data_IF_809238614149
#
_entry.id   IF_809238614149
#
_cell.length_a   1.000
_cell.length_b   1.000
_cell.length_c   1.000
_cell.angle_alpha   90.00
_cell.angle_beta   90.00
_cell.angle_gamma   90.00
#
_symmetry.space_group_name_H-M   'P 1'
#
loop_
_entity.id
_entity.type
_entity.pdbx_description
1 polymer ?
#
# COMPACT_ATOMS: atom_id res chain seq x y z
N UNK A 1 38.89 -3.87 12.53
CA UNK A 1 37.14 -3.56 12.65
C UNK A 1 37.00 -5.16 13.92
N UNK A 2 36.61 -4.86 15.47
CA UNK A 2 36.44 -5.56 16.38
C UNK A 2 35.03 -6.28 15.57
N UNK A 3 34.97 -7.84 15.93
CA UNK A 3 33.96 -9.08 15.33
C UNK A 3 32.76 -9.01 16.60
N UNK A 4 31.75 -8.63 16.32
CA UNK A 4 30.42 -8.86 17.75
C UNK A 4 29.82 -10.21 17.20
N UNK A 5 29.08 -10.12 18.26
CA UNK A 5 28.42 -11.62 18.03
C UNK A 5 27.06 -10.98 18.81
N UNK A 6 26.31 -10.92 17.60
CA UNK A 6 24.64 -10.57 18.81
C UNK A 6 23.57 -11.79 18.99
N UNK A 7 22.88 -11.71 20.48
CA UNK A 7 22.16 -12.84 20.42
C UNK A 7 21.18 -12.71 19.97
N UNK A 8 20.89 -14.49 19.73
CA UNK A 8 19.41 -14.43 19.45
C UNK A 8 18.33 -14.45 19.79
N UNK A 9 18.25 -14.44 21.01
CA UNK A 9 17.42 -14.38 22.02
C UNK A 9 16.82 -12.68 22.01
N UNK A 10 18.01 -12.49 22.50
CA UNK A 10 17.42 -10.93 23.24
C UNK A 10 18.31 -9.00 22.14
N UNK A 11 18.41 -10.05 21.18
CA UNK A 11 19.12 -8.52 19.71
C UNK A 11 20.27 -8.17 21.16
N UNK A 12 20.84 -8.54 22.10
CA UNK A 12 22.38 -7.94 22.59
C UNK A 12 23.31 -8.21 21.60
N UNK A 13 24.10 -6.93 21.21
CA UNK A 13 25.57 -7.65 20.48
C UNK A 13 26.49 -7.41 21.32
N UNK A 14 27.65 -8.92 21.83
CA UNK A 14 28.27 -9.25 22.65
C UNK A 14 30.01 -8.72 21.63
N UNK A 15 31.01 -7.97 22.24
CA UNK A 15 32.39 -8.01 21.76
C UNK A 15 32.98 -9.11 22.35
N UNK A 16 33.70 -9.44 21.06
CA UNK A 16 34.35 -10.87 21.58
C UNK A 16 36.14 -10.57 21.30
N UNK A 17 36.35 -9.69 22.05
CA UNK A 17 37.45 -9.04 22.03
C UNK A 17 38.62 -10.09 23.03
N UNK A 18 39.14 -10.94 22.81
CA UNK A 18 39.62 -12.11 23.12
C UNK A 18 39.36 -13.27 23.79
N UNK A 19 38.28 -13.43 23.34
CA UNK A 19 37.06 -14.97 23.48
C UNK A 19 38.28 -16.33 22.33
N UNK A 20 38.39 -17.07 23.11
CA UNK A 20 39.31 -18.46 22.05
C UNK A 20 38.35 -18.58 21.20
N UNK A 21 38.65 -18.96 20.26
CA UNK A 21 37.44 -20.00 19.01
C UNK A 21 37.06 -21.24 19.40
N UNK A 22 35.59 -21.75 19.62
CA UNK A 22 35.34 -22.65 20.44
C UNK A 22 34.59 -22.62 22.08
N UNK A 23 35.10 -21.32 22.63
CA UNK A 23 34.77 -21.05 23.97
C UNK A 23 33.25 -20.46 24.03
N UNK A 24 32.43 -20.92 25.32
CA UNK A 24 31.36 -20.32 25.60
C UNK A 24 31.18 -19.42 26.56
N UNK A 25 30.32 -18.13 26.79
CA UNK A 25 30.03 -17.25 27.16
C UNK A 25 28.75 -16.84 27.12
N UNK A 26 28.18 -16.23 28.40
CA UNK A 26 27.08 -15.99 29.05
C UNK A 26 26.55 -14.56 28.25
N UNK A 27 25.45 -14.36 27.72
CA UNK A 27 24.50 -13.24 27.11
C UNK A 27 24.37 -12.13 28.37
N UNK A 28 25.18 -10.95 28.33
CA UNK A 28 24.56 -9.93 29.60
C UNK A 28 22.71 -10.29 29.92
N UNK A 29 22.32 -9.64 28.40
CA UNK A 29 20.78 -9.42 28.47
C UNK A 29 19.85 -10.28 28.73
N UNK A 30 19.87 -12.15 28.60
CA UNK A 30 19.19 -13.31 28.97
C UNK A 30 20.13 -14.43 29.63
N UNK A 31 21.08 -14.28 29.75
CA UNK A 31 21.48 -14.80 30.42
C UNK A 31 22.76 -16.27 29.66
N UNK A 32 21.45 -16.35 28.50
CA UNK A 32 21.93 -17.90 27.14
C UNK A 32 22.84 -17.93 27.48
N UNK A 33 23.54 -19.23 27.45
CA UNK A 33 25.25 -19.60 27.15
C UNK A 33 25.17 -19.28 25.32
N UNK A 34 25.94 -18.60 24.87
CA UNK A 34 26.36 -18.74 23.67
C UNK A 34 27.69 -19.34 23.41
N UNK A 35 27.77 -19.99 22.14
CA UNK A 35 29.49 -20.44 21.71
C UNK A 35 29.80 -19.65 20.68
N UNK A 36 30.93 -19.24 20.39
CA UNK A 36 31.97 -18.62 19.92
C UNK A 36 31.90 -19.74 18.55
N UNK A 37 31.72 -19.04 17.28
CA UNK A 37 31.90 -20.68 16.26
C UNK A 37 33.45 -20.07 15.95
N UNK A 38 33.97 -21.20 16.11
CA UNK A 38 35.20 -21.44 15.88
C UNK A 38 35.79 -20.84 14.18
N UNK A 39 37.04 -20.15 13.91
CA UNK A 39 37.34 -20.36 13.01
C UNK A 39 37.59 -20.98 11.65
N UNK A 40 36.93 -21.71 10.60
CA UNK A 40 36.82 -22.41 9.78
C UNK A 40 38.42 -22.82 9.67
N UNK A 41 38.72 -24.23 10.22
CA UNK A 41 39.69 -24.78 10.55
C UNK A 41 40.46 -24.67 8.76
N UNK A 42 41.56 -24.08 8.58
CA UNK A 42 42.49 -23.83 7.50
C UNK A 42 42.52 -25.16 7.23
N UNK A 43 41.87 -25.68 6.04
CA UNK A 43 42.33 -26.97 5.48
C UNK A 43 43.57 -27.77 5.68
N UNK A 44 44.30 -28.48 6.34
CA UNK A 44 45.55 -29.13 6.00
C UNK A 44 45.68 -29.24 4.73
N UNK A 45 46.64 -28.00 3.65
CA UNK A 45 47.07 -28.95 2.66
C UNK A 45 46.97 -30.60 2.57
N UNK A 46 46.51 -31.10 2.39
CA UNK A 46 46.73 -32.63 1.85
C UNK A 46 46.93 -32.62 0.61
N UNK A 47 48.75 -32.75 -0.15
CA UNK A 47 49.35 -33.36 -0.82
C UNK A 47 47.96 -34.46 -1.67
N UNK A 48 48.40 -33.85 -3.32
CA UNK A 48 48.26 -34.82 -4.10
C UNK A 48 47.87 -37.02 -4.13
N UNK A 49 46.46 -36.77 -4.45
CA UNK A 49 46.05 -37.57 -5.11
C UNK A 49 45.21 -37.45 -6.08
N UNK A 50 45.45 -38.24 -7.44
CA UNK A 50 45.05 -38.47 -8.50
C UNK A 50 43.69 -39.46 -8.47
N UNK A 51 42.55 -38.92 -8.87
CA UNK A 51 41.66 -40.52 -9.92
C UNK A 51 40.69 -39.33 -9.82
N UNK A 52 40.30 -38.93 -11.40
CA UNK A 52 39.68 -40.11 -12.49
C UNK A 52 38.41 -40.13 -12.16
N UNK A 53 37.75 -39.38 -13.64
CA UNK A 53 36.86 -39.13 -14.20
C UNK A 53 35.63 -40.37 -13.85
N UNK A 54 34.58 -39.69 -13.68
CA UNK A 54 33.74 -39.97 -14.54
C UNK A 54 32.55 -38.73 -14.88
N UNK A 55 32.17 -38.43 -16.77
CA UNK A 55 31.08 -38.17 -16.87
C UNK A 55 29.81 -38.37 -16.83
N UNK A 56 29.14 -37.84 -16.50
CA UNK A 56 27.66 -38.58 -17.37
C UNK A 56 26.43 -36.88 -17.25
N UNK A 57 26.97 -36.58 -18.73
CA UNK A 57 25.94 -35.31 -19.20
C UNK A 57 24.77 -36.50 -19.12
N UNK A 58 23.31 -36.39 -19.36
CA UNK A 58 21.99 -36.60 -20.02
C UNK A 58 21.56 -35.43 -20.68
N UNK A 59 21.61 -34.96 -21.73
CA UNK A 59 20.40 -34.14 -22.62
C UNK A 59 19.58 -35.05 -23.05
N UNK A 60 18.49 -33.97 -23.32
CA UNK A 60 16.68 -34.40 -23.50
C UNK A 60 16.26 -33.53 -23.04
N UNK A 61 16.09 -32.60 -23.99
CA UNK A 61 15.26 -32.25 -25.51
C UNK A 61 13.96 -33.08 -25.41
N UNK A 62 13.39 -33.24 -26.23
CA UNK A 62 11.83 -33.33 -26.52
C UNK A 62 10.38 -32.61 -26.01
N UNK A 63 9.59 -31.83 -26.64
CA UNK A 63 9.06 -31.70 -28.03
C UNK A 63 8.00 -30.61 -28.23
N UNK A 64 8.25 -29.63 -29.00
CA UNK A 64 7.41 -29.32 -30.39
C UNK A 64 5.81 -30.09 -29.81
N UNK A 65 4.55 -29.44 -29.83
CA UNK A 65 3.50 -29.35 -29.34
C UNK A 65 2.84 -28.41 -29.95
N UNK A 66 2.96 -28.00 -31.60
CA UNK A 66 1.61 -26.72 -32.30
C UNK A 66 0.47 -28.03 -32.49
N UNK A 67 -0.24 -27.52 -31.93
CA UNK A 67 -1.84 -27.51 -32.97
C UNK A 67 -2.47 -26.84 -32.32
N UNK A 68 -2.56 -25.90 -32.75
CA UNK A 68 -3.80 -25.44 -33.95
C UNK A 68 -5.21 -25.67 -33.87
N UNK A 69 -6.36 -24.98 -34.38
CA UNK A 69 -7.33 -25.03 -34.44
C UNK A 69 -8.82 -25.08 -33.48
N UNK A 70 -9.56 -24.85 -33.36
CA UNK A 70 -11.02 -24.32 -33.05
C UNK A 70 -11.16 -23.31 -33.03
N UNK A 71 -11.62 -22.26 -34.15
CA UNK A 71 -12.54 -22.12 -34.60
C UNK A 71 -13.37 -22.60 -35.75
N UNK A 72 -14.32 -22.90 -35.89
CA UNK A 72 -15.94 -21.67 -35.63
C UNK A 72 -16.89 -22.52 -35.57
N UNK A 73 -17.55 -21.94 -34.32
CA UNK A 73 -19.15 -22.21 -34.61
C UNK A 73 -20.00 -20.76 -34.58
N UNK A 74 -20.39 -20.77 -35.71
CA UNK A 74 -21.49 -19.36 -36.27
C UNK A 74 -22.87 -19.86 -35.23
N UNK A 75 -23.58 -19.47 -34.11
CA UNK A 75 -24.57 -19.61 -33.72
C UNK A 75 -25.38 -18.66 -33.29
N UNK A 76 -26.00 -18.92 -34.79
CA UNK A 76 -27.71 -18.35 -34.84
C UNK A 76 -27.55 -16.50 -34.82
N UNK A 77 -28.58 -16.09 -35.70
CA UNK A 77 -28.89 -14.49 -35.82
C UNK A 77 -29.88 -14.83 -35.31
N UNK A 78 -30.37 -14.94 -34.15
CA UNK A 78 -31.64 -14.49 -32.83
C UNK A 78 -31.76 -13.15 -33.04
N UNK A 79 -32.51 -13.31 -34.13
CA UNK A 79 -34.01 -11.93 -34.23
C UNK A 79 -33.62 -10.89 -33.64
N UNK A 80 -33.58 -9.82 -33.79
CA UNK A 80 -34.05 -8.50 -33.69
C UNK A 80 -35.61 -8.53 -33.19
N UNK A 81 -35.56 -8.55 -31.95
CA UNK A 81 -36.57 -7.95 -31.39
C UNK A 81 -36.84 -6.48 -31.04
N UNK A 82 -37.61 -6.07 -31.91
CA UNK A 82 -38.67 -5.17 -32.05
C UNK A 82 -38.14 -3.85 -31.11
N UNK A 83 -37.78 -3.09 -31.03
CA UNK A 83 -37.49 -2.10 -30.50
C UNK A 83 -38.87 -1.03 -29.67
N UNK A 84 -39.75 -1.83 -28.55
CA UNK A 84 -40.32 -0.90 -27.91
C UNK A 84 -40.21 0.59 -27.44
N UNK A 85 -40.31 1.68 -27.91
CA UNK A 85 -39.91 3.05 -27.74
C UNK A 85 -39.66 3.17 -26.13
N UNK A 86 -39.05 2.34 -25.71
CA UNK A 86 -38.96 3.05 -23.88
C UNK A 86 -38.67 4.82 -24.15
N UNK A 87 -39.19 5.63 -23.34
CA UNK A 87 -39.06 7.21 -23.42
C UNK A 87 -37.60 7.19 -22.88
N UNK A 88 -37.05 7.75 -23.39
CA UNK A 88 -35.76 8.74 -23.47
C UNK A 88 -35.34 8.79 -22.13
N UNK A 89 -34.34 7.53 -21.60
CA UNK A 89 -33.16 7.27 -20.78
C UNK A 89 -32.36 8.47 -20.82
N UNK A 90 -32.55 9.96 -20.10
CA UNK A 90 -31.35 10.84 -20.72
C UNK A 90 -30.19 10.02 -20.81
N UNK A 91 -29.39 10.50 -21.99
CA UNK A 91 -28.06 10.12 -22.11
C UNK A 91 -27.45 11.16 -21.48
N UNK A 92 -26.76 11.01 -19.95
CA UNK A 92 -25.86 11.39 -19.37
C UNK A 92 -24.61 11.48 -20.40
N UNK A 93 -23.47 12.33 -20.69
CA UNK A 93 -22.73 12.04 -21.19
C UNK A 93 -21.68 10.81 -20.53
N UNK A 94 -21.37 9.96 -21.27
CA UNK A 94 -21.11 8.55 -20.64
C UNK A 94 -19.84 9.53 -19.63
N UNK A 95 -19.98 9.07 -18.53
CA UNK A 95 -18.49 9.90 -17.27
C UNK A 95 -17.47 9.30 -17.94
N UNK A 96 -16.57 10.77 -18.84
CA UNK A 96 -15.31 9.79 -18.56
C UNK A 96 -14.57 10.41 -17.38
N UNK A 97 -14.65 10.00 -16.34
CA UNK A 97 -14.14 9.83 -14.94
C UNK A 97 -13.69 8.87 -14.82
N UNK A 98 -13.03 7.78 -16.08
CA UNK A 98 -12.37 7.34 -16.07
C UNK A 98 -10.89 7.79 -15.30
N UNK A 99 -10.36 7.14 -14.03
CA UNK A 99 -9.34 7.79 -13.18
C UNK A 99 -7.96 8.29 -14.34
N UNK A 100 -7.57 9.19 -14.61
CA UNK A 100 -6.46 9.72 -14.94
C UNK A 100 -5.96 8.16 -15.64
N UNK A 101 -5.45 7.58 -16.48
CA UNK A 101 -4.51 6.58 -16.64
C UNK A 101 -2.86 6.92 -15.50
N UNK A 102 -2.79 8.14 -15.71
CA UNK A 102 -1.77 8.35 -14.72
C UNK A 102 -2.30 8.03 -13.04
N UNK A 103 -3.22 8.41 -12.46
CA UNK A 103 -3.64 8.23 -11.23
C UNK A 103 -3.67 6.52 -11.00
N UNK A 104 -4.34 5.87 -12.02
CA UNK A 104 -3.93 4.18 -11.91
C UNK A 104 -2.56 4.02 -11.70
N UNK A 105 -1.84 4.47 -12.75
CA UNK A 105 -0.46 4.04 -12.76
C UNK A 105 0.06 4.27 -10.86
N UNK A 106 0.23 5.74 -10.11
CA UNK A 106 0.60 6.31 -9.45
C UNK A 106 0.38 5.24 -8.76
N UNK A 107 -1.38 5.10 -8.03
CA UNK A 107 -1.97 3.57 -7.41
C UNK A 107 -0.84 2.60 -7.66
N UNK A 108 -0.63 1.84 -8.68
CA UNK A 108 -0.39 0.57 -8.61
C UNK A 108 1.56 0.54 -8.07
N UNK A 109 2.16 1.91 -8.57
CA UNK A 109 3.20 2.54 -8.33
C UNK A 109 4.26 2.61 -6.57
N UNK A 110 2.62 2.77 -6.02
CA UNK A 110 2.42 3.17 -4.26
C UNK A 110 2.06 1.59 -4.01
N UNK A 111 1.00 0.75 -4.39
CA UNK A 111 0.24 0.01 -3.81
C UNK A 111 1.18 -1.94 -3.83
N UNK A 112 1.77 -1.62 -4.82
CA UNK A 112 3.17 -2.48 -5.03
C UNK A 112 4.39 -2.49 -3.67
N UNK A 113 4.69 -1.43 -3.36
CA UNK A 113 5.96 -1.52 -2.48
C UNK A 113 5.64 -1.70 -0.80
N UNK A 114 4.07 -0.71 -0.54
CA UNK A 114 2.99 -0.83 0.67
C UNK A 114 2.55 -2.06 0.89
N UNK A 115 1.93 -3.21 0.17
CA UNK A 115 1.58 -4.17 -0.11
C UNK A 115 2.61 -5.18 0.21
N UNK A 116 3.39 -4.81 -0.04
CA UNK A 116 5.13 -6.08 0.04
C UNK A 116 5.47 -5.68 1.25
N UNK A 117 5.75 -5.05 2.13
CA UNK A 117 6.22 -4.44 2.94
C UNK A 117 5.03 -4.65 4.21
N UNK A 118 3.64 -4.99 4.09
CA UNK A 118 2.94 -5.37 5.02
C UNK A 118 2.79 -6.76 4.74
N UNK A 119 3.12 -7.58 3.74
CA UNK A 119 3.33 -8.60 3.71
C UNK A 119 4.47 -9.44 4.45
N UNK A 120 5.21 -8.62 4.33
CA UNK A 120 6.76 -8.87 4.84
C UNK A 120 6.46 -9.11 6.51
N UNK A 121 6.02 -7.69 7.18
CA UNK A 121 5.51 -8.03 8.67
C UNK A 121 4.21 -9.44 8.77
N UNK A 122 3.32 -8.85 8.61
CA UNK A 122 2.56 -10.16 8.68
C UNK A 122 3.13 -11.36 9.16
N UNK A 123 4.10 -11.96 7.48
CA UNK A 123 4.90 -13.15 7.60
C UNK A 123 6.31 -13.24 8.53
N UNK A 124 6.82 -12.04 8.95
CA UNK A 124 7.40 -12.27 10.36
C UNK A 124 6.65 -12.38 11.76
N UNK A 125 6.05 -11.90 11.86
CA UNK A 125 4.53 -11.64 12.80
C UNK A 125 4.29 -13.41 13.23
N UNK A 126 3.92 -14.01 11.92
CA UNK A 126 3.15 -15.63 11.89
C UNK A 126 4.20 -16.35 12.73
N UNK A 127 5.47 -16.28 12.34
CA UNK A 127 6.91 -16.22 13.01
C UNK A 127 7.25 -17.37 11.24
N UNK A 128 6.13 -17.00 10.17
CA UNK A 128 6.43 -17.87 8.62
C UNK A 128 7.88 -17.64 8.28
N UNK A 129 8.33 -16.11 8.25
CA UNK A 129 9.78 -15.75 7.94
C UNK A 129 10.62 -15.29 8.83
N UNK A 130 12.00 -16.11 9.12
CA UNK A 130 13.02 -15.69 10.10
C UNK A 130 14.08 -14.55 9.05
N UNK A 131 14.56 -13.66 9.65
CA UNK A 131 15.14 -12.63 8.86
C UNK A 131 15.98 -13.23 8.00
N UNK A 132 16.73 -14.77 8.86
CA UNK A 132 17.48 -15.71 8.22
C UNK A 132 17.08 -15.92 7.05
N UNK A 133 15.44 -16.73 7.23
CA UNK A 133 15.26 -17.65 6.16
C UNK A 133 14.81 -16.58 4.61
N UNK A 134 14.76 -15.36 5.52
CA UNK A 134 14.36 -13.82 3.92
C UNK A 134 15.86 -13.79 3.08
N UNK A 135 16.58 -13.98 3.62
CA UNK A 135 18.29 -14.29 3.00
C UNK A 135 18.31 -15.57 2.10
N UNK A 136 18.13 -16.45 2.78
CA UNK A 136 18.14 -18.20 2.14
C UNK A 136 16.50 -17.36 1.08
N UNK A 137 15.86 -16.98 1.35
CA UNK A 137 14.74 -17.49 0.12
C UNK A 137 15.14 -16.47 -1.32
N UNK A 138 16.34 -15.33 -0.68
CA UNK A 138 16.82 -14.64 -2.03
C UNK A 138 18.04 -15.39 -2.56
N UNK A 139 19.03 -16.15 -1.70
CA UNK A 139 20.31 -16.64 -1.90
C UNK A 139 20.35 -18.13 -1.89
N UNK A 140 18.96 -19.27 -1.51
CA UNK A 140 19.21 -20.11 -1.24
C UNK A 140 19.01 -21.17 -2.84
N UNK A 141 19.53 -22.18 -2.94
CA UNK A 141 19.09 -23.02 -4.34
C UNK A 141 18.40 -24.34 -3.23
N UNK A 142 17.74 -24.11 -2.61
CA UNK A 142 17.35 -25.41 -1.74
C UNK A 142 15.50 -25.35 -1.88
N UNK A 143 15.28 -26.66 -2.59
CA UNK A 143 13.98 -26.99 -2.91
C UNK A 143 12.96 -26.09 -2.12
N UNK A 144 12.63 -26.29 -0.32
CA UNK A 144 12.02 -25.53 0.28
C UNK A 144 11.34 -24.15 -0.34
N UNK A 145 12.20 -23.18 -1.20
CA UNK A 145 12.08 -22.19 -1.17
C UNK A 145 10.63 -21.80 -2.21
N UNK A 146 10.62 -23.20 -3.14
CA UNK A 146 9.44 -23.10 -4.08
C UNK A 146 8.05 -23.10 -3.15
N UNK A 147 8.15 -23.62 -2.10
CA UNK A 147 6.74 -24.16 -1.10
C UNK A 147 6.53 -22.71 -0.51
N UNK A 148 7.54 -22.15 -0.31
CA UNK A 148 7.38 -20.47 0.38
C UNK A 148 6.88 -20.22 -0.41
N UNK A 149 7.18 -19.63 -1.93
CA UNK A 149 6.64 -18.63 -2.74
C UNK A 149 5.51 -18.89 -2.87
N UNK A 150 5.42 -20.46 -3.36
CA UNK A 150 3.61 -20.50 -3.16
C UNK A 150 2.33 -20.37 -2.82
N UNK A 151 3.40 -20.23 -1.49
CA UNK A 151 2.16 -19.57 -0.78
C UNK A 151 2.33 -18.32 -0.18
N UNK A 152 3.28 -17.94 -0.42
CA UNK A 152 4.00 -16.40 -0.26
C UNK A 152 3.36 -15.07 -1.23
N UNK A 153 2.92 -15.77 -2.58
CA UNK A 153 2.55 -15.29 -3.86
C UNK A 153 0.85 -14.87 -3.73
N UNK A 154 0.23 -15.61 -3.19
CA UNK A 154 -1.42 -15.64 -3.24
C UNK A 154 -1.62 -14.69 -1.74
N UNK A 155 -0.67 -14.47 -1.17
CA UNK A 155 -0.43 -13.68 0.31
C UNK A 155 -0.65 -12.44 -0.09
N UNK A 156 0.31 -12.17 -0.76
CA UNK A 156 1.04 -11.05 -1.42
C UNK A 156 -0.14 -10.61 -2.26
N UNK A 157 -0.72 -10.97 -3.16
CA UNK A 157 -1.61 -10.94 -3.96
C UNK A 157 -2.93 -10.73 -3.36
N UNK A 158 -3.38 -11.40 -2.78
CA UNK A 158 -4.57 -10.82 -1.47
C UNK A 158 -4.49 -9.53 -1.12
N UNK A 159 -3.35 -9.29 -0.23
CA UNK A 159 -3.10 -7.84 0.16
C UNK A 159 -2.72 -6.64 -0.94
N UNK A 160 -2.06 -7.05 -2.30
CA UNK A 160 -2.09 -5.81 -3.02
C UNK A 160 -3.42 -6.13 -3.15
N UNK A 161 -4.29 -6.72 -3.57
CA UNK A 161 -5.56 -6.49 -3.86
C UNK A 161 -6.39 -5.87 -3.03
N UNK A 162 -6.29 -5.82 -1.55
CA UNK A 162 -6.77 -5.24 -0.81
C UNK A 162 -6.29 -3.92 -0.54
N UNK A 163 -5.50 -3.28 -0.79
CA UNK A 163 -4.85 -2.41 -0.63
C UNK A 163 -5.21 -1.72 -2.01
N UNK A 164 -5.36 -2.00 -3.35
CA UNK A 164 -6.19 -1.33 -4.47
C UNK A 164 -7.77 -1.02 -4.12
N UNK A 165 -8.57 -1.95 -4.05
CA UNK A 165 -10.01 -2.11 -3.54
C UNK A 165 -9.95 -0.88 -2.46
N UNK A 166 -8.87 -0.73 -1.36
CA UNK A 166 -9.38 -0.07 -0.38
C UNK A 166 -8.93 1.90 -0.75
N UNK A 167 -7.97 1.96 -1.83
CA UNK A 167 -7.25 3.08 -2.18
C UNK A 167 -8.23 3.74 -3.45
N UNK A 168 -9.44 2.75 -3.91
CA UNK A 168 -10.04 3.07 -4.96
C UNK A 168 -11.77 3.56 -3.95
N UNK A 169 -11.83 3.17 -2.62
CA UNK A 169 -13.24 3.14 -2.31
C UNK A 169 -13.17 4.33 -1.23
N UNK A 170 -11.89 4.40 -1.03
CA UNK A 170 -11.74 5.40 -0.10
C UNK A 170 -11.31 7.09 -1.00
N UNK A 171 -10.77 6.68 -1.93
CA UNK A 171 -10.33 7.79 -2.67
C UNK A 171 -11.21 8.56 -3.38
N UNK A 172 -12.49 7.64 -3.75
CA UNK A 172 -13.54 8.62 -4.00
C UNK A 172 -14.05 9.01 -2.59
N UNK A 173 -13.95 8.40 -1.52
CA UNK A 173 -14.78 9.21 -0.52
C UNK A 173 -13.87 10.86 -0.35
N UNK A 174 -12.14 10.31 -0.61
CA UNK A 174 -11.38 11.44 0.01
C UNK A 174 -11.61 12.03 -1.35
N UNK A 175 -11.75 12.33 -2.71
CA UNK A 175 -12.43 13.44 -3.52
C UNK A 175 -13.54 14.11 -3.64
N UNK A 176 -14.50 13.25 -2.88
CA UNK A 176 -15.82 14.21 -2.92
C UNK A 176 -15.58 15.43 -1.85
N UNK A 177 -14.81 14.42 -0.37
CA UNK A 177 -14.90 15.72 0.40
C UNK A 177 -13.86 16.67 -0.08
N UNK A 178 -12.77 16.49 -0.80
CA UNK A 178 -11.59 17.42 -1.09
C UNK A 178 -12.56 18.57 -2.21
N UNK A 179 -13.19 18.18 -3.37
CA UNK A 179 -13.94 19.15 -3.97
C UNK A 179 -14.87 19.66 -2.99
N UNK A 180 -15.28 19.88 -1.73
CA UNK A 180 -15.93 20.78 -1.15
C UNK A 180 -14.62 21.82 -0.56
N UNK A 181 -13.75 21.15 0.16
CA UNK A 181 -12.93 22.38 0.09
C UNK A 181 -12.19 23.14 -0.84
N UNK A 182 -11.96 22.75 -1.96
CA UNK A 182 -11.57 23.48 -2.73
C UNK A 182 -12.30 24.25 -3.36
N UNK A 183 -13.71 23.95 -3.47
CA UNK A 183 -14.68 24.47 -4.17
C UNK A 183 -15.21 25.52 -3.39
N UNK A 184 -14.97 25.73 -2.01
CA UNK A 184 -15.13 26.88 -0.92
C UNK A 184 -13.71 27.76 -0.88
N UNK A 185 -12.61 27.42 -1.41
CA UNK A 185 -11.56 28.11 -1.71
C UNK A 185 -11.56 28.94 -2.81
N UNK A 186 -12.52 28.95 -3.65
CA UNK A 186 -12.65 30.41 -5.35
C UNK A 186 -13.98 30.96 -4.76
N UNK A 187 -14.17 31.76 -4.28
CA UNK A 187 -15.59 32.20 -4.07
C UNK A 187 -15.52 33.68 -5.21
N UNK A 188 -14.51 34.14 -5.55
CA UNK A 188 -14.39 35.16 -6.28
C UNK A 188 -14.75 34.65 -7.57
N UNK A 189 -14.38 33.60 -8.35
CA UNK A 189 -14.56 32.55 -9.52
C UNK A 189 -15.87 32.81 -9.72
N UNK A 190 -17.02 32.52 -8.54
CA UNK A 190 -18.79 32.21 -9.15
C UNK A 190 -19.36 33.34 -8.98
N UNK A 191 -18.47 34.78 -8.46
CA UNK A 191 -19.20 36.01 -8.59
C UNK A 191 -18.86 36.97 -9.87
N UNK A 192 -18.08 36.20 -10.49
CA UNK A 192 -17.25 36.59 -12.07
C UNK A 192 -18.43 36.16 -12.81
N UNK A 193 -19.02 34.93 -12.87
CA UNK A 193 -19.73 34.39 -13.85
C UNK A 193 -21.11 34.95 -14.06
N UNK A 194 -21.48 35.20 -12.82
CA UNK A 194 -22.81 35.57 -12.64
C UNK A 194 -23.08 36.78 -12.82
N UNK A 195 -21.97 37.78 -12.85
CA UNK A 195 -21.80 39.12 -13.75
C UNK A 195 -22.00 39.13 -15.45
N UNK A 196 -21.87 38.08 -15.61
CA UNK A 196 -21.75 37.84 -17.45
C UNK A 196 -22.72 37.00 -17.66
N UNK A 197 -23.59 36.61 -17.23
CA UNK A 197 -24.94 35.54 -17.48
C UNK A 197 -26.15 36.77 -17.28
N UNK A 198 -26.04 37.78 -16.76
CA UNK A 198 -27.00 38.70 -16.70
C UNK A 198 -27.74 38.97 -17.92
N UNK A 199 -28.99 38.66 -18.68
CA UNK A 199 -29.46 38.57 -19.72
C UNK A 199 -29.87 39.96 -19.75
N UNK A 200 -28.97 40.48 -20.68
CA UNK A 200 -28.42 42.47 -21.39
C UNK A 200 -29.98 43.23 -21.81
N UNK A 201 -31.57 42.29 -21.30
CA UNK A 201 -31.86 42.57 -21.62
C UNK A 201 -33.28 43.75 -20.37
N UNK A 202 -32.41 43.17 -18.97
CA UNK A 202 -32.81 43.80 -17.57
C UNK A 202 -32.18 45.04 -18.12
N UNK A 203 -31.23 45.55 -18.52
CA UNK A 203 -30.66 46.72 -18.08
C UNK A 203 -31.39 47.89 -18.89
N UNK A 204 -32.28 47.87 -19.61
CA UNK A 204 -33.08 48.86 -20.19
C UNK A 204 -34.49 49.30 -19.11
N UNK A 205 -35.04 48.67 -18.07
CA UNK A 205 -35.95 48.44 -17.63
C UNK A 205 -35.88 49.64 -16.46
N UNK A 206 -34.50 50.04 -16.32
CA UNK A 206 -34.18 50.56 -14.63
C UNK A 206 -34.23 52.43 -15.40
N UNK A 207 -35.86 53.35 -15.60
CA UNK A 207 -35.56 54.67 -14.76
C UNK A 207 -37.14 54.40 -14.59
N UNK A 208 -37.52 54.00 -13.72
CA UNK A 208 -38.76 54.53 -13.38
C UNK A 208 -38.53 54.03 -11.53
N UNK A 209 -38.43 54.70 -10.70
CA UNK A 209 -38.98 54.96 -9.72
C UNK A 209 -40.18 55.78 -9.70
N UNK A 210 -40.77 56.15 -8.28
CA UNK A 210 -41.02 55.19 -7.03
C UNK A 210 -42.27 54.87 -6.81
N UNK A 211 -42.75 53.89 -5.77
CA UNK A 211 -44.13 54.27 -4.58
C UNK A 211 -43.09 53.51 -3.89
N UNK A 212 -43.53 53.98 -2.31
CA UNK A 212 -43.66 53.59 -1.40
C UNK A 212 -44.66 52.79 -1.04
N UNK A 213 -44.83 51.46 -0.42
CA UNK A 213 -45.21 51.18 0.58
C UNK A 213 -44.70 50.38 1.44
N UNK A 214 -44.60 50.61 2.84
CA UNK A 214 -44.61 49.94 4.16
C UNK A 214 -45.81 48.54 4.32
N UNK A 215 -45.15 47.43 4.48
CA UNK A 215 -45.79 47.37 5.72
C UNK A 215 -44.77 45.68 6.21
N UNK A 216 -43.67 45.87 7.08
CA UNK A 216 -44.24 45.38 8.69
C UNK A 216 -44.23 43.41 8.07
N UNK A 217 -43.39 42.47 8.75
CA UNK A 217 -43.33 41.92 10.15
C UNK A 217 -44.29 40.48 9.59
N UNK A 218 -42.95 39.53 9.50
CA UNK A 218 -43.07 38.48 10.79
C UNK A 218 -41.77 37.67 10.32
N UNK A 219 -40.76 37.40 11.05
CA UNK A 219 -40.60 36.69 12.01
C UNK A 219 -40.06 35.11 11.27
N UNK A 220 -39.14 34.43 10.62
CA UNK A 220 -38.65 33.29 11.20
C UNK A 220 -37.38 32.94 11.37
N UNK A 221 -37.18 32.44 12.51
CA UNK A 221 -36.44 32.96 13.84
C UNK A 221 -35.14 32.03 13.38
N UNK A 222 -33.90 32.20 13.39
CA UNK A 222 -32.80 31.45 13.35
C UNK A 222 -32.89 30.41 14.35
N UNK A 223 -32.91 29.16 13.27
CA UNK A 223 -32.60 28.11 15.00
C UNK A 223 -31.11 27.66 13.98
N UNK A 224 -30.62 27.91 15.00
CA UNK A 224 -28.76 27.46 15.04
C UNK A 224 -28.81 26.35 16.07
N UNK A 225 -28.99 25.19 15.35
CA UNK A 225 -28.75 24.26 16.40
C UNK A 225 -27.49 23.79 16.96
N UNK A 226 -27.48 24.09 18.21
CA UNK A 226 -26.30 24.05 19.27
C UNK A 226 -25.37 23.29 19.10
N UNK A 227 -23.65 23.67 18.86
CA UNK A 227 -22.74 23.51 18.66
C UNK A 227 -21.82 22.77 19.89
N UNK A 228 -22.33 21.23 20.35
CA UNK A 228 -21.87 20.50 21.59
C UNK A 228 -20.30 21.64 21.80
N UNK A 229 -20.16 21.66 23.22
CA UNK A 229 -18.62 21.95 23.56
C UNK A 229 -17.94 21.01 23.69
N UNK A 230 -16.29 21.55 22.63
CA UNK A 230 -15.28 20.48 22.73
C UNK A 230 -14.51 20.75 24.21
N UNK A 231 -14.60 19.20 24.40
CA UNK A 231 -14.17 18.85 25.78
C UNK A 231 -12.59 19.48 25.49
N UNK A 232 -12.28 20.01 26.67
CA UNK A 232 -10.66 20.49 26.64
C UNK A 232 -9.80 18.68 26.54
N UNK A 233 -8.91 18.44 25.70
CA UNK A 233 -8.33 17.36 24.99
C UNK A 233 -7.57 17.38 26.66
N UNK A 234 -7.33 16.15 27.32
CA UNK A 234 -6.48 15.87 28.31
C UNK A 234 -5.33 15.31 27.78
N UNK A 235 -4.53 15.64 28.42
CA UNK A 235 -2.91 15.80 28.14
C UNK A 235 -2.66 14.61 28.62
N UNK A 236 -2.11 13.92 27.28
CA UNK A 236 -1.70 12.91 26.91
C UNK A 236 -0.60 12.76 27.48
N UNK A 237 0.01 12.15 28.49
CA UNK A 237 1.30 12.04 28.92
C UNK A 237 2.15 11.15 28.22
N UNK A 238 3.03 12.23 27.70
CA UNK A 238 4.15 11.84 27.23
C UNK A 238 5.17 10.53 28.14
N UNK A 239 5.13 9.39 27.82
CA UNK A 239 5.87 8.37 28.78
C UNK A 239 7.36 8.93 28.08
N UNK A 240 7.85 9.10 27.30
CA UNK A 240 9.31 9.37 26.50
C UNK A 240 9.99 9.85 26.97
N UNK A 241 10.02 10.99 28.15
CA UNK A 241 11.06 11.81 28.73
C UNK A 241 11.82 10.99 29.45
N UNK A 242 13.45 10.90 28.87
CA UNK A 242 14.28 10.01 29.33
C UNK A 242 15.13 10.67 31.23
N UNK A 243 14.78 10.54 32.29
CA UNK A 243 15.08 10.98 33.63
C UNK A 243 16.67 11.08 33.40
N UNK A 244 16.65 12.49 32.70
CA UNK A 244 18.62 12.58 33.32
C UNK A 244 18.97 12.57 35.10
N UNK A 245 20.00 11.40 34.81
CA UNK A 245 20.39 11.33 36.23
C UNK A 245 21.51 12.11 36.54
N UNK A 246 21.65 12.81 37.57
CA UNK A 246 22.67 14.00 37.91
C UNK A 246 24.10 13.69 38.37
N UNK A 247 25.00 13.45 37.72
CA UNK A 247 26.42 12.99 37.70
C UNK A 247 26.95 13.04 39.52
N UNK A 248 27.68 11.96 39.45
CA UNK A 248 28.35 12.12 41.30
C UNK A 248 29.69 12.65 41.03
#
# INVERSE_FOLDING_TARGET
>A
MARGLQCPACGEHHRIDGAAPGSTFKCGGCSRTLRVPGSPATPPSSSSATSSATSSATSSATSSGAAQAKAPESEKPTRQVRSEARPNKFHLPPYEGALPLAARIVSWVIAVPVSGFISLKIAVLIGLLSTNDLIDLITGSGGGRYLRMVIFIPLWALVTAGVVSLILEVGERLLANYGKTLSSANPERSASTRARNLPKDVASASNSSPTQAQDRTRVNAAVIPDRPAQAPAADEADPQRPRRIPPR
#
